data_IF_424881825727
#
_entry.id   IF_424881825727
#
_cell.length_a   1.000
_cell.length_b   1.000
_cell.length_c   1.000
_cell.angle_alpha   90.00
_cell.angle_beta   90.00
_cell.angle_gamma   90.00
#
_symmetry.space_group_name_H-M   'P 1'
#
loop_
_entity.id
_entity.type
_entity.pdbx_description
1 polymer ?
#
# COMPACT_ATOMS: atom_id res chain seq x y z
N UNK A 1 34.25 28.29 -7.63
CA UNK A 1 33.24 28.43 -8.58
C UNK A 1 31.88 27.63 -8.26
N UNK A 2 30.77 27.94 -7.78
CA UNK A 2 29.72 28.07 -7.73
C UNK A 2 28.28 27.27 -9.02
N UNK A 3 28.82 26.97 -9.99
CA UNK A 3 27.95 27.18 -10.95
C UNK A 3 28.43 24.95 -10.80
N UNK A 4 26.64 24.67 -11.17
CA UNK A 4 26.65 23.24 -11.01
C UNK A 4 26.22 22.76 -12.67
N UNK A 5 25.19 23.44 -12.91
CA UNK A 5 24.78 22.97 -14.94
C UNK A 5 23.81 24.01 -15.11
N UNK A 6 23.70 24.50 -16.35
CA UNK A 6 22.90 25.15 -16.86
C UNK A 6 21.78 24.18 -18.02
N UNK A 7 20.44 24.88 -18.00
CA UNK A 7 19.52 24.04 -18.91
C UNK A 7 19.24 25.54 -19.96
N UNK A 8 19.30 24.98 -20.45
CA UNK A 8 19.19 26.08 -21.88
C UNK A 8 17.56 25.75 -22.48
N UNK A 9 16.56 26.50 -22.62
CA UNK A 9 15.02 26.58 -22.54
C UNK A 9 14.87 27.22 -24.03
N UNK A 10 15.54 28.07 -24.71
CA UNK A 10 15.07 28.68 -25.48
C UNK A 10 16.72 29.87 -26.14
N UNK A 11 16.91 30.09 -27.03
CA UNK A 11 18.41 30.96 -27.72
C UNK A 11 17.89 32.17 -26.69
N UNK A 12 17.02 32.80 -25.80
CA UNK A 12 16.67 33.84 -24.73
C UNK A 12 16.78 33.23 -23.26
N UNK A 13 16.67 31.89 -23.31
CA UNK A 13 16.39 31.87 -21.81
C UNK A 13 17.34 30.46 -21.01
N UNK A 14 17.92 31.25 -20.19
CA UNK A 14 18.60 29.84 -19.92
C UNK A 14 18.97 30.22 -17.78
N UNK A 15 18.45 28.82 -17.49
CA UNK A 15 17.88 28.72 -16.57
C UNK A 15 19.71 28.27 -15.42
N UNK A 16 20.23 29.09 -15.10
CA UNK A 16 21.47 28.46 -14.33
C UNK A 16 21.28 27.69 -13.01
N UNK A 17 22.19 26.75 -13.10
CA UNK A 17 21.65 25.94 -11.35
C UNK A 17 23.06 26.11 -10.71
N UNK A 18 23.25 26.62 -9.23
CA UNK A 18 24.22 27.07 -8.62
C UNK A 18 24.21 26.05 -6.95
N UNK A 19 24.90 25.80 -6.71
CA UNK A 19 25.60 24.91 -5.72
C UNK A 19 25.01 25.72 -4.31
N UNK A 20 24.13 24.95 -3.57
CA UNK A 20 24.34 25.56 -2.22
C UNK A 20 25.76 25.44 -1.15
N UNK A 21 26.24 26.41 -0.93
CA UNK A 21 27.35 26.08 -0.10
C UNK A 21 27.44 25.88 1.64
N UNK A 22 26.27 26.60 2.06
CA UNK A 22 26.01 26.47 3.28
C UNK A 22 24.57 26.21 2.94
N UNK A 23 23.98 25.14 4.31
CA UNK A 23 22.54 24.69 4.14
C UNK A 23 22.74 25.01 5.72
N UNK A 24 21.72 25.58 6.32
CA UNK A 24 21.38 24.83 7.39
C UNK A 24 20.24 24.36 7.78
N UNK A 25 20.69 23.35 8.94
CA UNK A 25 20.32 22.47 9.25
C UNK A 25 19.02 22.55 10.24
N UNK A 26 17.96 23.27 10.29
CA UNK A 26 16.65 24.08 11.45
C UNK A 26 15.68 22.87 10.99
N UNK A 27 15.92 21.81 10.82
CA UNK A 27 14.83 20.78 10.56
C UNK A 27 15.00 19.52 11.22
N UNK A 28 13.88 19.43 12.51
CA UNK A 28 13.76 18.18 13.33
C UNK A 28 13.56 16.69 12.57
N UNK A 29 14.75 16.59 11.63
CA UNK A 29 14.65 15.41 11.35
C UNK A 29 14.99 14.00 12.14
N UNK A 30 15.34 14.19 13.49
CA UNK A 30 15.45 13.31 14.41
C UNK A 30 14.08 12.99 14.96
N UNK A 31 13.39 14.04 15.22
CA UNK A 31 12.34 13.94 15.60
C UNK A 31 10.89 13.02 14.47
N UNK A 32 11.12 13.48 13.38
CA UNK A 32 10.51 12.35 12.28
C UNK A 32 11.14 10.98 12.19
N UNK A 33 12.41 10.61 12.28
CA UNK A 33 12.62 9.52 12.57
C UNK A 33 12.33 8.50 13.74
N UNK A 34 12.08 9.24 14.83
CA UNK A 34 11.97 8.78 16.25
C UNK A 34 10.40 8.24 15.75
N UNK A 35 9.56 9.21 15.76
CA UNK A 35 7.85 8.95 14.98
C UNK A 35 7.50 7.78 14.37
N UNK A 36 8.88 7.63 13.10
CA UNK A 36 8.41 6.67 12.47
C UNK A 36 8.83 5.13 13.08
N UNK A 37 9.82 5.25 14.54
CA UNK A 37 10.44 3.82 14.52
C UNK A 37 9.17 3.51 15.39
N UNK A 38 8.76 4.62 16.52
CA UNK A 38 7.41 4.44 17.41
C UNK A 38 6.25 3.96 16.47
N UNK A 39 6.12 4.12 14.76
CA UNK A 39 4.76 3.57 14.41
C UNK A 39 5.27 2.41 13.85
N UNK A 40 6.50 2.53 13.38
CA UNK A 40 6.65 0.73 13.20
C UNK A 40 6.63 0.13 14.39
N UNK A 41 7.07 0.36 15.48
CA UNK A 41 7.35 -0.73 16.30
C UNK A 41 5.88 -1.36 16.80
N UNK A 42 4.92 -0.11 17.08
CA UNK A 42 3.31 -0.54 17.19
C UNK A 42 2.67 -1.21 16.03
N UNK A 43 3.27 -1.76 15.20
CA UNK A 43 3.14 -2.21 13.58
C UNK A 43 3.38 -4.04 14.23
N UNK A 44 4.70 -4.12 14.43
CA UNK A 44 5.40 -5.52 14.77
C UNK A 44 4.44 -6.25 16.22
N UNK A 45 4.29 -4.81 17.25
CA UNK A 45 3.88 -5.18 17.98
C UNK A 45 2.56 -6.40 18.20
N UNK A 46 1.77 -5.45 17.38
CA UNK A 46 0.70 -6.01 16.93
C UNK A 46 0.38 -7.43 15.56
N UNK A 47 1.19 -7.49 14.73
CA UNK A 47 1.76 -8.27 14.31
C UNK A 47 2.37 -9.46 14.75
N UNK A 48 3.58 -9.24 15.39
CA UNK A 48 4.49 -10.56 16.14
C UNK A 48 3.91 -10.99 17.68
N UNK A 49 3.65 -10.14 18.67
CA UNK A 49 3.14 -10.48 19.89
C UNK A 49 1.57 -10.53 19.80
N UNK A 50 0.82 -9.82 19.16
CA UNK A 50 -0.32 -10.68 18.91
C UNK A 50 -1.45 -11.51 18.14
N UNK A 51 -1.32 -10.62 16.85
CA UNK A 51 -1.64 -11.95 15.76
C UNK A 51 -1.13 -13.04 15.57
N UNK A 52 0.51 -13.21 15.37
CA UNK A 52 1.07 -14.52 15.50
C UNK A 52 0.58 -15.45 16.23
N UNK A 53 0.52 -14.44 17.82
CA UNK A 53 0.32 -15.71 18.80
C UNK A 53 -0.87 -16.06 19.34
N UNK A 54 -1.89 -15.70 18.57
CA UNK A 54 -3.15 -15.79 19.02
C UNK A 54 -4.14 -16.33 18.06
N UNK A 55 -3.41 -16.32 16.62
CA UNK A 55 -4.31 -16.92 15.48
C UNK A 55 -3.33 -17.37 14.53
N UNK A 56 -3.30 -18.50 13.55
CA UNK A 56 -3.30 -19.14 12.38
C UNK A 56 -3.34 -17.89 11.38
N UNK A 57 -2.40 -17.49 11.06
CA UNK A 57 -2.48 -16.19 10.13
C UNK A 57 -1.36 -16.10 9.81
N UNK A 58 -1.81 -16.16 7.85
CA UNK A 58 -0.93 -15.27 7.29
C UNK A 58 -1.13 -13.91 6.42
N UNK A 59 0.24 -13.26 6.85
CA UNK A 59 0.31 -11.59 6.56
C UNK A 59 0.18 -11.85 4.82
N UNK A 60 -0.61 -11.14 4.34
CA UNK A 60 -0.85 -10.93 2.75
C UNK A 60 -0.38 -9.84 2.53
N UNK A 61 -0.51 -8.54 3.21
CA UNK A 61 0.20 -7.95 2.59
C UNK A 61 0.59 -6.31 4.01
N UNK A 62 1.25 -5.65 3.62
CA UNK A 62 1.00 -4.20 4.73
C UNK A 62 1.46 -3.18 3.68
N UNK A 63 1.10 -1.78 3.83
CA UNK A 63 1.74 -0.64 3.33
C UNK A 63 1.24 0.41 5.15
N UNK A 64 2.35 0.99 5.48
CA UNK A 64 2.62 1.90 6.46
C UNK A 64 2.30 1.34 7.82
N UNK A 65 0.54 1.36 7.54
CA UNK A 65 -0.59 1.78 9.03
C UNK A 65 -1.44 0.62 8.41
N UNK A 66 -1.38 -0.07 7.66
CA UNK A 66 -2.39 -1.46 7.37
C UNK A 66 -1.76 -2.83 7.43
N UNK A 67 -2.40 -3.85 8.07
CA UNK A 67 -2.18 -4.88 7.61
C UNK A 67 -3.04 -5.59 7.28
N UNK A 68 -3.39 -6.54 6.23
CA UNK A 68 -4.17 -7.52 6.08
C UNK A 68 -3.86 -8.91 6.18
N UNK A 69 -4.67 -10.07 6.64
CA UNK A 69 -4.65 -11.51 6.90
C UNK A 69 -5.32 -12.47 6.17
N UNK A 70 -4.40 -13.69 6.07
CA UNK A 70 -5.86 -14.41 5.80
C UNK A 70 -5.44 -15.46 7.12
N UNK A 71 -6.97 -15.65 7.54
CA UNK A 71 -6.82 -16.62 9.31
C UNK A 71 -8.11 -17.54 8.87
N UNK A 72 -7.54 -18.68 9.18
CA UNK A 72 -8.03 -20.17 8.67
C UNK A 72 -9.27 -20.43 9.83
N UNK A 73 -9.79 -19.32 10.08
CA UNK A 73 -10.74 -19.80 11.65
C UNK A 73 -12.07 -19.44 11.50
N UNK A 74 -12.80 -20.18 11.22
CA UNK A 74 -14.61 -19.87 11.11
C UNK A 74 -14.96 -18.72 11.74
N UNK A 75 -14.80 -18.16 12.92
CA UNK A 75 -15.01 -16.81 13.27
C UNK A 75 -14.31 -15.94 14.31
N UNK A 76 -13.49 -15.52 13.68
CA UNK A 76 -12.28 -14.66 14.07
C UNK A 76 -12.63 -13.05 14.41
N UNK A 77 -14.26 -12.80 14.35
CA UNK A 77 -14.78 -11.33 14.57
C UNK A 77 -15.04 -11.52 16.11
N UNK A 78 -16.13 -12.97 16.35
CA UNK A 78 -16.45 -13.27 17.86
C UNK A 78 -14.98 -12.90 18.96
N UNK A 79 -14.05 -13.66 18.58
CA UNK A 79 -13.11 -13.20 19.67
C UNK A 79 -11.97 -12.52 19.11
N UNK A 80 -11.93 -11.86 18.18
CA UNK A 80 -11.25 -10.41 18.05
C UNK A 80 -11.81 -9.55 18.81
N UNK A 81 -13.22 -8.79 18.31
CA UNK A 81 -14.13 -7.87 18.39
C UNK A 81 -14.41 -7.91 20.12
N UNK A 82 -14.77 -9.23 20.77
CA UNK A 82 -15.31 -9.52 22.19
C UNK A 82 -14.34 -9.18 23.12
N UNK A 83 -13.36 -10.26 22.78
CA UNK A 83 -12.27 -10.49 23.84
C UNK A 83 -11.23 -8.56 23.90
N UNK A 84 -10.96 -8.65 22.76
CA UNK A 84 -10.09 -7.45 22.58
C UNK A 84 -10.66 -5.97 21.97
N UNK A 85 -11.46 -5.59 22.45
CA UNK A 85 -12.55 -5.07 22.15
C UNK A 85 -11.90 -3.32 22.00
N UNK A 86 -10.55 -3.66 23.61
CA UNK A 86 -9.79 -2.67 23.57
C UNK A 86 -8.39 -2.44 22.61
N UNK A 87 -8.50 -3.31 21.42
CA UNK A 87 -7.84 -3.05 20.22
C UNK A 87 -7.36 -2.54 19.24
N UNK A 88 -9.19 -2.36 19.14
CA UNK A 88 -9.89 -2.01 17.76
C UNK A 88 -10.56 -1.12 17.72
N UNK A 89 -10.81 -0.11 16.73
CA UNK A 89 -11.79 0.85 16.70
C UNK A 89 -13.15 0.23 15.35
N UNK A 90 -13.71 -0.26 15.97
CA UNK A 90 -15.15 -0.90 15.72
C UNK A 90 -16.39 -0.08 14.78
N UNK A 91 -15.92 1.57 15.17
CA UNK A 91 -16.91 2.46 14.93
C UNK A 91 -17.50 3.04 13.51
N UNK A 92 -16.89 2.12 12.93
CA UNK A 92 -17.57 2.32 11.18
C UNK A 92 -18.13 0.90 11.13
N UNK A 93 -18.71 0.03 11.77
CA UNK A 93 -19.56 -0.94 11.63
C UNK A 93 -21.05 -0.19 11.51
N UNK A 94 -21.63 -1.31 10.82
CA UNK A 94 -23.38 -1.02 10.70
C UNK A 94 -23.75 -0.56 12.08
N UNK A 95 -24.36 0.30 12.77
CA UNK A 95 -25.43 0.34 14.02
C UNK A 95 -25.99 -0.84 14.35
N UNK A 96 -26.71 -1.32 13.54
CA UNK A 96 -27.48 -2.67 14.38
C UNK A 96 -26.14 -3.93 14.40
N UNK A 97 -24.70 -3.61 13.98
CA UNK A 97 -24.15 -4.46 14.68
C UNK A 97 -23.65 -5.04 15.81
N UNK A 98 -23.73 -5.97 16.39
CA UNK A 98 -23.14 -6.67 17.81
C UNK A 98 -22.08 -6.14 18.22
N UNK A 99 -20.81 -5.63 17.10
CA UNK A 99 -19.77 -5.43 17.68
C UNK A 99 -19.19 -3.76 16.89
N UNK A 100 -20.19 -2.72 16.97
CA UNK A 100 -20.42 -2.10 16.72
C UNK A 100 -20.32 -1.11 18.39
N UNK A 101 -18.99 -0.05 18.48
CA UNK A 101 -18.44 0.24 19.39
C UNK A 101 -17.78 1.71 19.00
N UNK A 102 -18.40 2.70 19.77
CA UNK A 102 -17.67 3.78 19.64
C UNK A 102 -16.61 4.59 20.77
N UNK A 103 -16.20 3.33 21.54
CA UNK A 103 -14.93 3.53 22.58
C UNK A 103 -14.03 3.62 21.95
N UNK A 104 -13.77 3.49 20.66
CA UNK A 104 -12.40 3.59 20.38
C UNK A 104 -11.74 4.75 19.12
N UNK A 105 -13.22 5.32 19.10
CA UNK A 105 -12.97 5.97 17.56
C UNK A 105 -12.38 6.94 18.05
N UNK A 106 -11.14 7.02 16.56
CA UNK A 106 -10.45 7.55 16.35
C UNK A 106 -9.47 8.11 17.10
N UNK A 107 -8.88 6.97 18.26
CA UNK A 107 -7.97 6.41 19.32
C UNK A 107 -6.71 6.48 18.56
N UNK A 108 -5.45 7.01 19.20
CA UNK A 108 -4.49 6.73 18.59
C UNK A 108 -4.06 5.17 19.15
N UNK A 109 -3.10 4.41 18.07
CA UNK A 109 -2.68 3.47 18.35
C UNK A 109 -3.63 2.06 18.37
N UNK A 110 -4.87 2.27 18.24
CA UNK A 110 -6.16 1.32 18.25
C UNK A 110 -6.22 1.34 16.51
N UNK A 111 -6.47 -0.08 15.93
CA UNK A 111 -6.62 -0.69 14.97
C UNK A 111 -8.16 -0.45 13.85
N UNK A 112 -8.15 -0.16 13.36
CA UNK A 112 -9.59 0.11 12.99
C UNK A 112 -10.16 -1.25 11.57
N UNK A 113 -10.79 -1.73 11.37
CA UNK A 113 -11.34 -2.57 10.34
C UNK A 113 -11.59 -1.98 9.25
N UNK A 114 -10.73 -1.53 7.88
CA UNK A 114 -10.76 -1.07 6.78
C UNK A 114 -12.08 -1.59 6.29
N UNK A 115 -12.73 -3.27 6.62
CA UNK A 115 -13.67 -3.31 5.43
C UNK A 115 -14.76 -2.85 6.14
N UNK A 116 -15.01 -2.52 7.45
CA UNK A 116 -15.93 -1.61 7.84
C UNK A 116 -17.22 -3.31 8.99
N UNK A 117 -16.32 -4.61 8.99
CA UNK A 117 -16.79 -5.64 9.53
C UNK A 117 -17.63 -6.29 8.15
N UNK A 118 -16.99 -6.21 6.60
CA UNK A 118 -17.44 -7.29 6.01
C UNK A 118 -16.49 -7.85 5.65
N UNK A 119 -16.59 -9.13 5.25
CA UNK A 119 -15.81 -10.20 4.94
C UNK A 119 -15.52 -10.23 3.88
N UNK A 120 -13.44 -10.01 3.75
CA UNK A 120 -13.00 -10.11 2.51
C UNK A 120 -12.81 -11.34 2.24
N UNK A 121 -13.82 -11.70 1.11
CA UNK A 121 -13.72 -13.13 0.53
C UNK A 121 -12.80 -13.82 -0.80
N UNK A 122 -11.79 -12.55 -1.57
CA UNK A 122 -10.84 -12.23 -2.40
C UNK A 122 -9.93 -11.74 -2.57
N UNK A 123 -8.44 -11.99 -2.65
CA UNK A 123 -7.96 -11.48 -2.28
C UNK A 123 -6.53 -11.67 -3.50
N UNK A 124 -6.07 -10.06 -3.82
CA UNK A 124 -4.45 -11.04 -4.97
C UNK A 124 -3.92 -9.77 -4.73
N UNK A 125 -2.46 -9.68 -3.92
CA UNK A 125 -1.47 -8.64 -3.80
C UNK A 125 -0.46 -8.91 -5.42
N UNK A 126 -0.16 -8.17 -5.93
CA UNK A 126 0.99 -8.15 -7.08
C UNK A 126 2.46 -7.73 -6.51
N UNK A 127 2.57 -6.60 -5.92
CA UNK A 127 3.61 -5.79 -5.10
C UNK A 127 2.87 -4.46 -4.41
N UNK A 128 3.79 -4.36 -3.48
CA UNK A 128 3.77 -3.24 -2.71
C UNK A 128 2.98 -2.04 -3.17
N UNK A 129 1.96 -1.52 -3.00
CA UNK A 129 0.64 -0.69 -3.26
C UNK A 129 -0.01 -1.19 -4.60
N UNK A 130 0.47 -1.97 -4.85
CA UNK A 130 -0.57 -3.07 -6.08
C UNK A 130 -0.92 -4.08 -5.59
N UNK A 131 -2.15 -4.31 -5.42
CA UNK A 131 -3.62 -5.19 -4.75
C UNK A 131 -5.08 -4.75 -5.25
N UNK A 132 -5.71 -5.87 -5.27
CA UNK A 132 -6.84 -6.29 -5.14
C UNK A 132 -7.89 -6.68 -4.20
N UNK A 133 -9.02 -6.70 -3.49
CA UNK A 133 -10.01 -7.29 -3.08
C UNK A 133 -10.96 -7.66 -3.26
N UNK A 134 -12.16 -8.48 -3.00
CA UNK A 134 -13.38 -8.43 -2.85
C UNK A 134 -14.27 -8.99 -1.55
N UNK A 135 -14.93 -7.80 -1.31
CA UNK A 135 -15.84 -8.11 0.16
C UNK A 135 -16.80 -8.79 0.18
N UNK A 136 -17.69 -9.72 0.56
CA UNK A 136 -18.66 -10.09 0.36
C UNK A 136 -20.11 -9.67 -0.23
N UNK A 137 -19.62 -8.49 0.58
CA UNK A 137 -21.01 -7.55 -0.64
C UNK A 137 -20.77 -7.48 -1.71
N UNK A 138 -19.93 -8.07 -2.60
CA UNK A 138 -19.47 -7.69 -3.92
C UNK A 138 -19.27 -6.46 -4.30
N UNK A 139 -18.43 -5.55 -3.11
CA UNK A 139 -17.54 -4.40 -3.73
C UNK A 139 -16.19 -4.74 -3.74
N UNK A 140 -15.67 -4.28 -4.95
CA UNK A 140 -14.33 -4.72 -5.03
C UNK A 140 -13.45 -3.49 -4.79
N UNK A 141 -12.32 -3.24 -4.10
CA UNK A 141 -11.15 -2.83 -3.68
C UNK A 141 -10.00 -2.48 -4.58
N UNK A 142 -9.58 -1.80 -5.41
CA UNK A 142 -8.51 -1.73 -6.33
C UNK A 142 -7.36 -0.79 -5.45
N UNK A 143 -6.36 -0.98 -5.48
CA UNK A 143 -5.16 -0.42 -5.42
C UNK A 143 -4.27 -0.06 -6.55
N UNK A 144 -3.82 0.58 -7.37
CA UNK A 144 -2.70 0.76 -8.62
C UNK A 144 -2.40 1.65 -8.55
N UNK A 145 -0.99 2.22 -7.68
CA UNK A 145 -0.25 3.06 -7.20
C UNK A 145 0.59 3.30 -8.74
N UNK A 146 0.25 4.49 -9.01
CA UNK A 146 0.62 5.90 -10.25
C UNK A 146 -0.12 5.66 -11.51
N UNK A 147 -1.46 5.03 -11.10
CA UNK A 147 -2.40 5.52 -12.13
C UNK A 147 -3.81 5.67 -11.37
N UNK A 148 -4.52 6.88 -12.28
CA UNK A 148 -5.06 7.70 -12.35
C UNK A 148 -6.79 6.85 -11.65
N UNK A 149 -6.69 7.19 -10.83
CA UNK A 149 -8.52 6.78 -10.23
C UNK A 149 -9.74 6.44 -11.27
N UNK A 150 -9.79 7.34 -12.07
CA UNK A 150 -10.75 7.32 -13.04
C UNK A 150 -10.31 5.78 -14.28
N UNK A 151 -8.99 5.80 -14.35
CA UNK A 151 -8.58 4.42 -14.99
C UNK A 151 -9.00 3.29 -14.34
N UNK A 152 -8.37 3.03 -13.05
CA UNK A 152 -9.09 2.03 -12.07
C UNK A 152 -10.21 1.62 -12.34
N UNK A 153 -10.74 2.75 -11.93
CA UNK A 153 -12.79 2.42 -11.92
C UNK A 153 -12.65 1.70 -13.39
N UNK A 154 -12.67 1.76 -14.20
CA UNK A 154 -13.47 1.74 -15.85
C UNK A 154 -12.37 0.68 -16.47
N UNK A 155 -10.87 0.68 -16.53
CA UNK A 155 -10.44 -0.39 -16.98
C UNK A 155 -9.84 -1.36 -16.64
N UNK A 156 -9.73 -1.78 -15.21
CA UNK A 156 -8.62 -2.56 -14.43
C UNK A 156 -10.64 -3.22 -13.35
N UNK A 157 -10.41 -4.55 -13.45
CA UNK A 157 -11.07 -5.33 -12.76
C UNK A 157 -10.46 -6.23 -12.60
N UNK A 158 -11.20 -6.90 -10.92
CA UNK A 158 -9.77 -7.71 -9.75
C UNK A 158 -9.49 -9.03 -10.84
N UNK A 159 -10.39 -9.43 -11.93
CA UNK A 159 -9.81 -10.81 -12.85
C UNK A 159 -8.43 -10.29 -13.44
N UNK A 160 -8.45 -8.84 -13.58
CA UNK A 160 -6.88 -8.54 -14.56
C UNK A 160 -5.88 -8.66 -13.35
N UNK A 161 -6.13 -8.53 -12.21
CA UNK A 161 -5.37 -8.92 -10.78
C UNK A 161 -4.45 -10.06 -10.86
N UNK A 162 -5.44 -11.28 -11.12
CA UNK A 162 -5.75 -12.49 -10.81
C UNK A 162 -4.80 -13.11 -12.11
N UNK A 163 -5.47 -12.95 -13.24
CA UNK A 163 -4.62 -12.72 -14.68
C UNK A 163 -3.13 -12.56 -14.69
N UNK A 164 -2.87 -11.08 -14.44
CA UNK A 164 -1.26 -10.84 -14.40
C UNK A 164 -0.57 -11.89 -13.53
N UNK A 165 -1.06 -12.31 -12.08
CA UNK A 165 -0.67 -13.02 -11.17
C UNK A 165 -0.07 -14.30 -11.63
N UNK A 166 -1.08 -15.05 -12.28
CA UNK A 166 -0.95 -16.30 -13.27
C UNK A 166 -0.40 -16.42 -14.46
N UNK A 167 -0.34 -15.22 -15.23
CA UNK A 167 0.27 -15.74 -16.51
C UNK A 167 1.28 -14.97 -16.81
N UNK A 168 1.89 -14.26 -15.45
CA UNK A 168 2.96 -12.70 -15.38
C UNK A 168 3.12 -11.70 -16.82
N UNK A 169 1.45 -11.47 -17.32
CA UNK A 169 1.62 -10.58 -18.50
C UNK A 169 1.45 -9.19 -17.76
N UNK A 170 1.80 -8.38 -17.91
CA UNK A 170 1.72 -6.91 -17.47
C UNK A 170 0.70 -6.61 -18.59
N UNK A 171 -0.44 -5.89 -17.65
CA UNK A 171 -1.89 -4.94 -18.10
C UNK A 171 -1.27 -3.65 -18.24
N UNK A 172 -1.25 -3.02 -19.46
CA UNK A 172 -0.90 -1.68 -20.06
C UNK A 172 -2.18 -1.12 -19.96
N UNK A 173 -2.18 0.28 -19.89
CA UNK A 173 -3.69 1.19 -19.96
C UNK A 173 -3.45 2.75 -20.30
N UNK A 174 -4.11 3.05 -21.04
CA UNK A 174 -4.01 4.66 -21.73
C UNK A 174 -4.28 5.39 -20.85
N UNK A 175 -3.55 6.26 -20.30
CA UNK A 175 -3.53 7.56 -19.29
C UNK A 175 -2.97 8.71 -20.03
N UNK A 176 -4.28 9.62 -19.79
CA UNK A 176 -4.31 10.98 -20.59
C UNK A 176 -3.34 11.84 -19.45
N UNK A 177 -2.74 12.41 -19.60
CA UNK A 177 -1.64 13.67 -18.90
C UNK A 177 -1.43 14.89 -19.73
N UNK A 178 -1.48 16.01 -18.45
CA UNK A 178 -1.17 17.27 -19.05
C UNK A 178 0.81 16.74 -18.29
N UNK A 179 1.89 17.54 -19.32
CA UNK A 179 3.17 17.15 -19.12
C UNK A 179 3.68 18.37 -19.62
N UNK A 180 4.69 19.51 -18.62
CA UNK A 180 5.66 20.09 -18.88
C UNK A 180 7.19 19.57 -19.79
N UNK A 181 7.08 19.91 -20.59
CA UNK A 181 8.47 19.94 -21.30
C UNK A 181 9.07 21.35 -21.33
N UNK A 182 10.08 21.74 -21.15
CA UNK A 182 10.74 22.78 -21.40
C UNK A 182 9.78 24.11 -21.71
N UNK A 183 8.69 24.01 -20.13
CA UNK A 183 8.14 25.35 -19.65
C UNK A 183 6.63 25.18 -20.54
N UNK A 184 6.77 24.14 -21.90
CA UNK A 184 5.39 24.17 -22.59
C UNK A 184 4.69 23.02 -22.05
N UNK A 185 3.48 23.46 -22.01
CA UNK A 185 2.65 22.68 -21.65
C UNK A 185 1.66 21.48 -22.84
N UNK A 186 1.72 20.59 -22.47
CA UNK A 186 1.47 19.19 -23.74
C UNK A 186 0.06 18.63 -22.66
N UNK A 187 -0.58 18.13 -23.99
CA UNK A 187 -1.88 17.45 -23.18
C UNK A 187 -1.68 15.46 -24.62
N UNK A 188 -0.64 14.98 -23.17
CA UNK A 188 -0.43 13.49 -23.54
C UNK A 188 -1.16 12.88 -23.62
N UNK A 189 -0.86 11.22 -24.01
CA UNK A 189 -2.15 10.06 -24.04
C UNK A 189 -0.87 9.41 -24.21
N UNK A 190 -0.31 8.86 -22.84
CA UNK A 190 0.81 7.79 -23.17
C UNK A 190 -0.17 5.84 -22.10
N UNK A 191 1.10 5.59 -22.71
CA UNK A 191 0.55 3.76 -22.58
C UNK A 191 1.47 3.77 -21.46
N UNK A 192 0.58 3.19 -20.23
CA UNK A 192 1.69 3.00 -18.92
C UNK A 192 1.37 1.27 -18.25
N UNK A 193 2.13 1.19 -17.76
CA UNK A 193 2.32 -0.42 -17.12
C UNK A 193 1.33 0.14 -15.93
N UNK A 194 0.08 -0.83 -15.77
CA UNK A 194 -0.40 -0.70 -14.92
C UNK A 194 -0.81 -1.90 -13.81
N UNK A 195 -0.24 -3.19 -14.21
CA UNK A 195 -0.42 -4.12 -13.49
C UNK A 195 0.96 -5.15 -13.82
N UNK A 196 1.78 -5.44 -12.87
CA UNK A 196 3.14 -6.24 -13.20
C UNK A 196 3.00 -6.72 -12.10
N UNK A 197 3.37 -8.48 -12.01
CA UNK A 197 3.65 -9.18 -11.11
C UNK A 197 4.84 -9.39 -10.48
N UNK A 198 6.62 -8.69 -11.40
CA UNK A 198 7.28 -8.22 -10.54
C UNK A 198 7.25 -7.46 -9.56
N UNK A 199 8.34 -8.05 -8.97
CA UNK A 199 8.69 -7.39 -7.37
C UNK A 199 9.86 -7.34 -7.15
N UNK A 200 11.10 -6.08 -6.94
CA UNK A 200 11.80 -6.17 -6.91
C UNK A 200 12.58 -6.07 -5.62
N UNK A 201 11.42 -5.87 -4.55
CA UNK A 201 11.82 -5.51 -3.36
C UNK A 201 11.47 -7.05 -2.36
N UNK A 202 11.13 -8.18 -3.06
CA UNK A 202 10.76 -9.65 -2.68
C UNK A 202 11.89 -10.74 -3.84
N UNK A 203 11.70 -12.26 -2.73
CA UNK A 203 12.02 -13.08 -3.57
C UNK A 203 11.03 -13.48 -3.85
N UNK A 204 10.45 -14.07 -5.25
CA UNK A 204 9.19 -14.89 -5.43
C UNK A 204 9.62 -16.16 -5.53
N UNK A 205 8.78 -17.00 -4.27
CA UNK A 205 8.93 -18.83 -4.58
C UNK A 205 8.21 -19.03 -6.03
N UNK A 206 8.74 -20.36 -5.74
CA UNK A 206 8.79 -21.24 -7.32
C UNK A 206 7.14 -21.19 -7.60
N UNK A 207 5.98 -21.14 -6.45
CA UNK A 207 4.76 -21.14 -6.73
C UNK A 207 4.19 -19.99 -7.36
N UNK A 208 5.19 -18.73 -7.45
CA UNK A 208 5.03 -17.55 -7.98
C UNK A 208 3.55 -17.08 -7.45
N UNK A 209 3.51 -16.99 -6.03
CA UNK A 209 2.82 -16.44 -5.16
C UNK A 209 3.52 -16.10 -3.74
N UNK A 210 3.68 -17.32 -3.22
CA UNK A 210 4.42 -16.75 -1.83
C UNK A 210 5.91 -16.18 -2.28
N UNK A 211 6.68 -14.58 -1.31
CA UNK A 211 7.50 -14.25 -0.91
C UNK A 211 8.04 -14.16 -0.08
N UNK A 212 9.52 -14.30 -0.05
CA UNK A 212 10.23 -13.80 0.87
C UNK A 212 11.23 -12.64 0.74
N UNK A 213 11.54 -12.15 2.10
CA UNK A 213 12.47 -11.27 2.27
C UNK A 213 13.64 -11.60 1.77
N UNK A 214 14.56 -10.95 0.95
CA UNK A 214 16.12 -11.26 1.15
C UNK A 214 16.78 -11.47 1.80
N UNK A 215 17.58 -12.58 1.72
CA UNK A 215 18.19 -12.91 2.88
C UNK A 215 17.63 -13.97 3.53
N UNK A 216 16.62 -14.24 3.84
CA UNK A 216 15.68 -15.13 4.28
C UNK A 216 16.61 -16.60 3.86
N UNK A 217 16.19 -17.15 5.39
CA UNK A 217 17.41 -18.62 5.16
C UNK A 217 16.64 -19.81 4.56
N UNK A 218 15.37 -19.85 3.91
CA UNK A 218 14.91 -20.87 2.92
C UNK A 218 14.95 -20.04 1.43
N UNK A 219 16.01 -18.76 1.06
CA UNK A 219 16.26 -18.83 -0.01
C UNK A 219 18.07 -19.28 -0.37
N UNK A 220 17.72 -20.39 -1.11
CA UNK A 220 18.67 -21.16 -1.65
C UNK A 220 20.03 -19.90 -1.96
N UNK A 221 21.62 -20.02 -1.51
CA UNK A 221 21.74 -19.10 -1.97
C UNK A 221 22.82 -19.83 -3.70
#
# INVERSE_FOLDING_TARGET
>A
NKFEKATIFSESLVAVHMKRLRIRFDKPVYLGMSILDISKTLMFDMHYNFIKKKFDANLLFTDTDSLAYEVKIDNIKRDMYTKYDDLFDTSNYPANSKYHNEKNKAVLGKFKDEAGGRAIIKFVGLRPKLYSYVMNSGVEKKTCKGIKTNVIKNDITFNDYLTCLKTRKEKMVKVNNIRNHKHELYSERMNKIALSANDDKRHICEDGVNTLAYGHYLIRK
#
